data_IF_791550278087
#
_entry.id   IF_791550278087
#
_cell.length_a   1.000
_cell.length_b   1.000
_cell.length_c   1.000
_cell.angle_alpha   90.00
_cell.angle_beta   90.00
_cell.angle_gamma   90.00
#
_symmetry.space_group_name_H-M   'P 1'
#
loop_
_entity.id
_entity.type
_entity.pdbx_description
1 polymer ?
#
# COMPACT_ATOMS: atom_id res chain seq x y z
N UNK A 1 8.80 -3.65 -3.73
CA UNK A 1 10.14 -3.92 -4.79
C UNK A 1 10.03 -3.59 -5.87
N UNK A 2 11.43 -3.96 -6.68
CA UNK A 2 11.07 -3.32 -8.59
C UNK A 2 12.70 -3.99 -8.61
N UNK A 3 12.57 -4.58 -9.70
CA UNK A 3 14.12 -4.04 -10.50
C UNK A 3 14.95 -5.90 -9.78
N UNK A 4 14.49 -6.35 -9.76
CA UNK A 4 14.68 -7.70 -9.03
C UNK A 4 14.86 -7.73 -7.30
N UNK A 5 14.52 -6.01 -6.94
CA UNK A 5 15.11 -5.75 -5.58
C UNK A 5 13.65 -6.17 -4.78
N UNK A 6 13.80 -6.43 -3.21
CA UNK A 6 12.73 -5.63 -2.53
C UNK A 6 13.12 -5.53 -1.03
N UNK A 7 12.29 -4.40 -0.51
CA UNK A 7 12.66 -3.56 0.68
C UNK A 7 12.79 -4.77 2.23
N UNK A 8 12.60 -6.04 1.20
CA UNK A 8 12.58 -7.19 2.71
C UNK A 8 14.30 -7.98 2.96
N UNK A 9 14.66 -7.33 1.75
CA UNK A 9 16.15 -7.88 1.59
C UNK A 9 17.34 -7.61 2.43
N UNK A 10 16.95 -6.47 3.39
CA UNK A 10 17.34 -5.41 3.96
C UNK A 10 18.59 -5.48 4.34
N UNK A 11 18.65 -4.86 2.61
CA UNK A 11 20.24 -3.84 2.19
C UNK A 11 19.56 -3.10 1.77
N UNK A 12 21.44 -1.99 1.97
CA UNK A 12 21.09 -0.43 1.28
C UNK A 12 21.18 -1.09 -0.53
N UNK A 13 21.48 -1.60 -1.05
CA UNK A 13 21.71 -2.11 -2.30
C UNK A 13 20.09 -2.24 -2.87
N UNK A 14 19.23 -3.00 -1.93
CA UNK A 14 18.17 -3.10 -2.38
C UNK A 14 17.16 -2.28 -2.38
N UNK A 15 16.97 -1.38 -1.45
CA UNK A 15 16.73 -0.25 -1.27
C UNK A 15 16.67 0.43 -2.65
N UNK A 16 18.07 1.17 -2.79
CA UNK A 16 18.70 1.84 -3.80
C UNK A 16 18.23 1.12 -5.40
N UNK A 17 18.21 -0.06 -5.35
CA UNK A 17 17.91 -0.93 -6.93
C UNK A 17 16.16 -0.73 -7.13
N UNK A 18 15.78 -0.89 -5.88
CA UNK A 18 14.14 -0.48 -5.83
C UNK A 18 13.63 0.75 -6.42
N UNK A 19 14.38 2.05 -5.41
CA UNK A 19 14.29 3.38 -5.69
C UNK A 19 14.72 3.92 -7.38
N UNK A 20 16.11 3.66 -7.75
CA UNK A 20 16.50 3.66 -9.02
C UNK A 20 15.31 3.14 -10.17
N UNK A 21 15.30 1.84 -9.99
CA UNK A 21 14.07 1.19 -10.65
C UNK A 21 12.57 1.89 -10.92
N UNK A 22 12.24 2.27 -9.89
CA UNK A 22 10.70 3.10 -9.76
C UNK A 22 11.06 4.80 -10.48
N UNK A 23 12.07 5.34 -10.29
CA UNK A 23 12.42 6.51 -10.99
C UNK A 23 12.30 6.57 -12.41
N UNK A 24 13.16 5.41 -13.44
CA UNK A 24 12.78 5.47 -14.56
C UNK A 24 11.45 5.14 -15.22
N UNK A 25 10.62 5.29 -14.41
CA UNK A 25 8.97 4.66 -14.68
C UNK A 25 8.26 5.48 -14.07
N UNK A 26 9.20 6.84 -13.75
CA UNK A 26 8.35 8.49 -13.29
C UNK A 26 8.14 8.74 -11.67
N UNK A 27 8.51 7.36 -11.00
CA UNK A 27 8.24 7.44 -9.68
C UNK A 27 9.29 8.85 -9.12
N UNK A 28 8.57 9.69 -8.30
CA UNK A 28 9.79 11.06 -7.99
C UNK A 28 9.77 10.63 -6.55
N UNK A 29 9.06 10.25 -5.81
CA UNK A 29 8.66 10.19 -4.52
C UNK A 29 7.74 9.03 -4.05
N UNK A 30 8.60 8.02 -3.11
CA UNK A 30 7.76 6.97 -2.50
C UNK A 30 7.83 6.66 -1.30
N UNK A 31 7.11 5.67 -0.88
CA UNK A 31 7.00 5.00 0.93
C UNK A 31 7.31 3.83 1.04
N UNK A 32 8.82 2.88 1.06
CA UNK A 32 9.20 2.04 1.33
C UNK A 32 8.27 1.41 1.96
N UNK A 33 7.31 -0.01 1.51
CA UNK A 33 6.38 -0.67 2.55
C UNK A 33 6.88 -2.02 2.71
N UNK A 34 6.57 -2.56 4.04
CA UNK A 34 7.20 -3.84 4.11
C UNK A 34 6.40 -4.58 4.20
N UNK A 35 6.57 -6.06 4.29
CA UNK A 35 5.80 -7.41 4.82
C UNK A 35 5.45 -7.48 5.54
N UNK A 36 4.46 -8.17 6.06
CA UNK A 36 4.21 -9.17 7.37
C UNK A 36 6.25 -9.83 7.55
N UNK A 37 6.22 -9.63 8.94
CA UNK A 37 7.78 -10.40 9.54
C UNK A 37 7.93 -10.75 10.35
N UNK A 38 9.60 -10.96 11.10
CA UNK A 38 9.31 -10.75 12.44
C UNK A 38 10.06 -9.68 13.07
N UNK A 39 9.99 -9.23 14.41
CA UNK A 39 10.18 -7.61 14.49
C UNK A 39 11.46 -7.54 14.91
N UNK A 40 12.62 -8.48 14.52
CA UNK A 40 13.97 -8.67 13.89
C UNK A 40 14.20 -7.86 12.75
N UNK A 41 13.92 -8.45 11.82
CA UNK A 41 13.55 -8.17 10.41
C UNK A 41 13.10 -6.87 10.52
N UNK A 42 12.12 -6.44 10.77
CA UNK A 42 11.79 -5.20 10.94
C UNK A 42 12.70 -4.24 11.23
N UNK A 43 13.67 -4.38 12.46
CA UNK A 43 14.18 -3.48 13.39
C UNK A 43 15.23 -3.32 11.97
N UNK A 44 15.82 -4.61 11.41
CA UNK A 44 16.68 -4.33 10.36
C UNK A 44 16.29 -3.32 9.32
N UNK A 45 15.07 -3.30 9.25
CA UNK A 45 14.72 -2.87 7.85
C UNK A 45 14.75 -1.26 7.82
N UNK A 46 14.57 -0.62 9.41
CA UNK A 46 14.40 0.37 9.49
C UNK A 46 16.27 0.89 10.09
N UNK A 47 17.33 0.34 10.08
CA UNK A 47 18.52 0.73 10.17
C UNK A 47 18.97 0.66 8.80
N UNK A 48 18.69 -0.14 7.98
CA UNK A 48 18.87 0.14 6.02
C UNK A 48 18.06 1.12 5.95
N UNK A 49 16.54 1.33 6.08
CA UNK A 49 16.12 2.55 5.34
C UNK A 49 16.53 3.58 5.75
N UNK A 50 17.25 4.15 6.99
CA UNK A 50 17.79 5.41 7.25
C UNK A 50 19.22 5.95 6.45
N UNK A 51 20.17 4.23 6.42
CA UNK A 51 21.39 4.52 5.45
C UNK A 51 21.05 4.45 4.37
N UNK A 52 20.07 3.74 3.23
CA UNK A 52 19.74 4.48 2.19
C UNK A 52 19.21 5.23 2.14
N UNK A 53 18.08 6.03 2.06
CA UNK A 53 17.75 7.42 2.30
C UNK A 53 19.16 8.63 2.39
N UNK A 54 20.20 8.55 3.11
CA UNK A 54 21.22 9.15 2.99
C UNK A 54 22.13 8.72 2.40
N UNK A 55 21.92 7.68 1.24
CA UNK A 55 23.01 7.12 0.18
C UNK A 55 21.48 7.24 -0.98
N UNK A 56 20.53 7.60 -1.21
CA UNK A 56 19.87 7.65 -2.30
C UNK A 56 20.48 8.97 -3.17
N UNK A 57 20.67 9.13 -4.14
CA UNK A 57 21.16 10.23 -5.30
C UNK A 57 20.21 10.47 -6.48
N UNK A 58 20.02 8.97 -6.90
CA UNK A 58 19.75 8.59 -8.11
C UNK A 58 18.25 8.18 -8.39
N UNK A 59 17.58 7.74 -7.13
CA UNK A 59 16.30 6.58 -7.06
C UNK A 59 15.29 7.97 -6.73
N UNK A 60 14.33 7.37 -6.58
CA UNK A 60 12.82 8.05 -6.20
C UNK A 60 13.40 8.28 -4.56
N UNK A 61 12.61 9.90 -4.50
CA UNK A 61 12.81 10.24 -2.65
C UNK A 61 12.44 8.77 -1.76
N UNK A 62 12.74 8.85 -0.85
CA UNK A 62 12.07 8.15 0.62
C UNK A 62 11.53 9.35 1.37
N UNK A 63 10.12 8.99 1.19
CA UNK A 63 9.56 9.98 2.10
C UNK A 63 9.23 9.66 3.62
N UNK A 64 9.31 8.43 3.57
CA UNK A 64 8.92 7.93 4.93
C UNK A 64 8.73 6.17 4.92
N UNK A 65 8.21 5.39 5.56
CA UNK A 65 8.28 3.88 5.60
C UNK A 65 6.50 3.65 5.80
N UNK A 66 6.20 2.92 5.42
CA UNK A 66 4.88 2.60 5.58
C UNK A 66 4.52 1.01 5.92
N UNK A 67 4.20 0.32 7.26
CA UNK A 67 4.23 -0.42 7.66
C UNK A 67 3.18 -1.56 7.00
N UNK A 68 2.65 -2.53 6.60
CA UNK A 68 2.00 -3.30 5.83
C UNK A 68 2.02 -4.29 6.57
N UNK A 69 1.42 -5.14 7.84
CA UNK A 69 0.64 -5.49 8.91
C UNK A 69 1.84 -5.45 9.99
N UNK A 70 2.02 -6.24 10.78
CA UNK A 70 1.60 -7.57 10.98
C UNK A 70 0.33 -8.04 11.28
N UNK A 71 -0.75 -7.02 11.65
CA UNK A 71 -1.69 -7.05 12.67
C UNK A 71 -3.09 -7.27 11.27
N UNK A 72 -3.42 -8.60 10.57
CA UNK A 72 -4.00 -8.64 9.51
C UNK A 72 -5.24 -10.01 10.05
N UNK A 73 -6.13 -9.64 9.52
CA UNK A 73 -7.41 -10.66 9.24
C UNK A 73 -6.15 -12.08 8.84
N UNK A 74 -6.70 -13.22 9.48
CA UNK A 74 -6.15 -14.37 8.35
C UNK A 74 -7.19 -14.96 7.55
N UNK A 75 -8.51 -14.69 7.36
CA UNK A 75 -8.80 -14.49 6.60
C UNK A 75 -8.96 -13.94 5.01
N UNK A 76 -8.18 -12.91 5.26
CA UNK A 76 -7.49 -11.71 4.34
C UNK A 76 -6.64 -11.89 3.94
N UNK A 77 -5.46 -12.75 4.39
CA UNK A 77 -4.00 -12.56 4.35
C UNK A 77 -3.46 -12.33 2.99
N UNK A 78 -4.01 -12.99 1.78
CA UNK A 78 -3.96 -12.73 0.98
C UNK A 78 -2.72 -13.38 0.24
N UNK A 79 -1.30 -13.08 -0.07
CA UNK A 79 0.44 -13.12 -0.09
C UNK A 79 0.65 -13.11 1.22
N UNK A 80 0.15 -12.79 1.94
CA UNK A 80 1.48 -12.29 2.99
C UNK A 80 1.12 -13.54 4.26
N UNK A 81 2.25 -13.92 4.71
CA UNK A 81 2.89 -15.04 5.54
C UNK A 81 1.72 -15.54 6.54
N UNK A 82 1.24 -16.19 6.94
CA UNK A 82 0.08 -16.06 7.76
C UNK A 82 0.67 -16.70 9.30
N UNK A 83 1.67 -17.25 8.94
CA UNK A 83 2.71 -17.90 10.36
C UNK A 83 3.57 -16.47 10.97
N UNK A 84 3.19 -14.97 11.02
CA UNK A 84 3.31 -13.19 11.26
C UNK A 84 2.08 -13.06 11.37
N UNK A 85 1.27 -13.18 11.42
CA UNK A 85 0.15 -12.52 11.17
C UNK A 85 -0.44 -12.58 12.82
N UNK A 86 -1.10 -11.47 13.36
CA UNK A 86 -0.69 -10.86 14.87
C UNK A 86 -1.63 -10.05 15.12
N UNK A 87 -2.51 -10.04 16.68
CA UNK A 87 -3.07 -8.73 17.33
C UNK A 87 -2.30 -7.85 17.44
N UNK A 88 -2.63 -6.51 17.22
CA UNK A 88 -2.06 -5.40 18.24
C UNK A 88 -2.40 -5.83 19.49
N UNK A 89 -0.99 -5.31 20.03
CA UNK A 89 -0.43 -5.58 21.35
C UNK A 89 0.54 -4.07 21.81
N UNK A 90 -0.29 -3.57 22.81
CA UNK A 90 0.28 -2.24 23.53
C UNK A 90 2.04 -2.11 23.69
N UNK A 91 2.40 -3.00 24.09
CA UNK A 91 3.78 -3.06 24.52
C UNK A 91 4.63 -3.48 22.99
N UNK A 92 4.10 -4.01 22.19
CA UNK A 92 5.31 -4.38 20.88
C UNK A 92 4.95 -2.64 19.57
N UNK A 93 3.68 -2.76 20.28
CA UNK A 93 3.91 -1.82 18.53
C UNK A 93 4.11 0.01 19.16
N UNK A 94 4.43 0.39 20.77
CA UNK A 94 4.67 1.02 21.31
C UNK A 94 6.17 1.52 20.79
N UNK A 95 6.91 -0.26 21.36
CA UNK A 95 8.54 -0.46 21.19
C UNK A 95 8.49 -0.47 19.41
N UNK A 96 8.10 -0.83 18.42
CA UNK A 96 8.27 -0.18 17.11
C UNK A 96 8.06 1.37 16.65
N UNK A 97 7.18 1.94 17.72
CA UNK A 97 7.02 3.44 17.22
C UNK A 97 8.18 4.04 17.90
N UNK A 98 8.62 3.54 18.77
CA UNK A 98 10.03 4.49 19.88
C UNK A 98 11.16 3.86 18.89
N UNK A 99 11.54 2.85 18.32
CA UNK A 99 12.43 2.37 17.24
C UNK A 99 12.75 3.31 16.12
N UNK A 100 11.52 3.60 15.51
CA UNK A 100 11.80 4.25 14.30
C UNK A 100 10.38 5.69 14.33
N UNK A 101 11.18 6.68 13.73
CA UNK A 101 10.31 7.75 13.21
C UNK A 101 10.35 8.01 12.03
N UNK A 102 10.70 7.05 11.42
CA UNK A 102 10.75 6.99 10.11
C UNK A 102 9.23 6.67 9.40
N UNK A 103 8.24 6.07 10.40
CA UNK A 103 6.91 5.33 9.88
C UNK A 103 5.77 6.52 9.97
N UNK A 104 5.24 6.66 8.35
CA UNK A 104 4.41 7.62 8.62
C UNK A 104 3.21 7.07 7.89
N UNK A 105 2.88 5.89 7.80
CA UNK A 105 1.83 4.82 7.67
C UNK A 105 1.81 3.81 7.47
N UNK A 106 0.78 3.04 8.66
CA UNK A 106 0.50 1.96 8.81
C UNK A 106 -0.91 0.94 8.56
N UNK A 107 -0.64 -0.05 8.04
CA UNK A 107 -1.77 -0.96 7.35
C UNK A 107 -2.27 -1.79 7.84
N UNK A 108 -3.56 -1.89 8.99
CA UNK A 108 -4.20 -2.97 10.08
C UNK A 108 -5.45 -3.00 9.59
N UNK A 109 -6.03 -4.72 9.98
CA UNK A 109 -6.97 -4.90 9.89
C UNK A 109 -7.89 -4.58 11.60
N UNK A 110 -8.93 -3.66 10.94
CA UNK A 110 -9.47 -2.34 12.34
C UNK A 110 -10.34 -3.45 13.07
N UNK A 111 -11.23 -4.74 12.45
CA UNK A 111 -12.06 -5.69 12.92
C UNK A 111 -10.66 -6.52 14.71
N UNK A 112 -9.49 -6.40 13.97
CA UNK A 112 -8.69 -6.90 15.35
C UNK A 112 -8.53 -6.31 16.65
N UNK A 113 -8.98 -7.26 18.40
CA UNK A 113 -8.77 -6.85 19.31
C UNK A 113 -7.26 -5.78 19.59
N UNK A 114 -7.42 -4.57 19.91
CA UNK A 114 -6.36 -3.63 20.01
C UNK A 114 -6.08 -2.67 18.83
N UNK A 115 -6.92 -2.71 17.86
CA UNK A 115 -6.84 -2.10 16.73
C UNK A 115 -7.14 -0.68 16.57
N UNK A 116 -8.06 -0.40 17.22
CA UNK A 116 -8.98 0.54 17.61
C UNK A 116 -7.92 1.67 18.72
N UNK A 117 -7.44 1.12 19.13
CA UNK A 117 -6.43 1.58 20.24
C UNK A 117 -4.85 2.01 19.79
N UNK A 118 -4.71 1.15 18.81
CA UNK A 118 -3.52 1.20 17.87
C UNK A 118 -3.28 2.91 17.13
N UNK A 119 -5.09 2.69 16.52
CA UNK A 119 -5.73 3.62 15.23
C UNK A 119 -5.25 5.05 16.09
N UNK A 120 -6.19 5.40 16.77
CA UNK A 120 -5.28 6.33 18.16
C UNK A 120 -4.30 6.62 18.10
N UNK A 121 -3.37 5.84 18.66
CA UNK A 121 -2.17 6.23 19.15
C UNK A 121 -1.72 6.54 17.81
N UNK A 122 -1.09 5.94 16.68
CA UNK A 122 -1.13 6.56 15.52
C UNK A 122 -1.59 7.79 14.69
N UNK A 123 -2.72 7.98 15.36
CA UNK A 123 -2.71 9.89 15.27
C UNK A 123 -1.90 10.42 15.88
N UNK A 124 -1.94 10.32 16.93
CA UNK A 124 -0.76 10.92 18.01
C UNK A 124 0.17 11.52 17.87
N UNK A 125 1.33 10.23 17.13
CA UNK A 125 2.24 10.07 16.31
C UNK A 125 2.15 11.18 14.85
N UNK A 126 1.52 11.55 14.26
CA UNK A 126 1.15 11.77 12.88
C UNK A 126 1.37 10.99 12.00
N UNK A 127 1.25 9.63 12.21
CA UNK A 127 0.63 8.49 11.13
C UNK A 127 -0.41 8.03 10.91
N UNK A 128 -0.15 7.98 9.41
CA UNK A 128 -1.92 7.82 8.83
C UNK A 128 -2.16 6.44 9.46
N UNK A 129 -2.82 5.78 9.82
CA UNK A 129 -3.67 4.73 10.22
C UNK A 129 -4.68 4.14 8.83
N UNK A 130 -4.34 3.29 8.17
CA UNK A 130 -5.15 2.74 7.00
C UNK A 130 -5.47 1.33 7.63
N UNK A 131 -6.41 1.12 6.74
CA UNK A 131 -7.21 -0.53 6.71
C UNK A 131 -6.72 -1.30 5.56
N UNK A 132 -6.52 -2.12 6.14
CA UNK A 132 -5.84 -3.53 4.67
C UNK A 132 -5.59 -4.93 5.64
N UNK A 133 -6.43 -5.82 4.80
CA UNK A 133 -6.12 -7.34 4.88
C UNK A 133 -7.12 -7.72 6.34
N UNK A 134 -8.38 -6.89 5.45
CA UNK A 134 -9.80 -7.30 6.74
C UNK A 134 -10.84 -7.90 6.42
N UNK A 135 -11.59 -8.31 7.16
CA UNK A 135 -12.87 -8.91 7.19
C UNK A 135 -13.91 -8.50 7.73
N UNK A 136 -13.60 -6.91 8.36
CA UNK A 136 -14.54 -5.95 9.02
C UNK A 136 -15.68 -6.16 8.09
N UNK A 137 -16.87 -5.71 9.20
CA UNK A 137 -18.04 -5.12 8.46
C UNK A 137 -17.73 -3.52 8.94
N UNK A 138 -18.99 -3.29 7.76
CA UNK A 138 -19.62 -2.00 7.78
C UNK A 138 -19.53 -1.11 9.17
N UNK A 139 -20.17 -1.86 10.11
CA UNK A 139 -20.24 -0.87 11.54
C UNK A 139 -18.46 -1.00 11.95
N UNK A 140 -18.13 -1.68 11.78
CA UNK A 140 -16.49 -2.01 12.66
C UNK A 140 -15.61 -0.93 11.92
N UNK A 141 -15.48 -0.65 10.61
CA UNK A 141 -14.87 0.19 9.60
C UNK A 141 -15.74 1.58 10.22
N UNK A 142 -16.90 2.21 10.38
CA UNK A 142 -17.19 3.17 11.17
C UNK A 142 -16.65 3.45 12.59
N UNK A 143 -16.56 2.92 13.27
CA UNK A 143 -15.77 2.95 14.45
C UNK A 143 -13.81 2.92 14.23
N UNK A 144 -13.51 1.91 13.32
CA UNK A 144 -12.32 2.61 12.84
C UNK A 144 -11.79 3.91 12.33
N UNK A 145 -12.88 4.10 11.49
CA UNK A 145 -12.71 5.52 11.15
C UNK A 145 -12.77 7.23 12.50
N UNK A 146 -13.45 6.90 13.28
CA UNK A 146 -13.92 8.01 14.25
C UNK A 146 -12.62 7.16 15.10
N UNK A 147 -11.56 6.02 15.20
CA UNK A 147 -10.66 5.59 15.54
C UNK A 147 -9.33 6.38 14.89
N UNK A 148 -9.66 7.01 13.66
CA UNK A 148 -8.94 7.49 13.02
C UNK A 148 -8.20 6.43 11.61
N UNK A 149 -8.26 5.67 11.44
CA UNK A 149 -8.49 4.88 10.19
C UNK A 149 -9.26 5.45 9.17
N UNK A 150 -8.99 6.74 8.85
CA UNK A 150 -9.19 7.70 7.30
C UNK A 150 -8.77 7.36 5.82
N UNK A 151 -7.76 6.04 6.07
CA UNK A 151 -7.79 5.61 4.45
C UNK A 151 -7.88 4.16 4.37
N UNK A 152 -7.66 3.69 2.96
CA UNK A 152 -7.85 2.54 2.78
C UNK A 152 -6.93 1.47 1.82
N UNK A 153 -5.87 1.01 1.85
CA UNK A 153 -4.97 0.61 1.15
C UNK A 153 -5.48 -0.36 0.05
N UNK A 154 -5.07 -0.33 -1.03
CA UNK A 154 -5.36 -1.35 -2.26
C UNK A 154 -6.97 -1.87 -2.25
N UNK A 155 -7.57 -0.53 -2.38
CA UNK A 155 -9.20 -1.26 -1.92
C UNK A 155 -9.64 -1.98 -3.01
N UNK A 156 -10.36 -3.07 -3.04
CA UNK A 156 -10.66 -4.34 -3.25
C UNK A 156 -9.81 -5.74 -3.20
N UNK A 157 -8.43 -5.67 -2.88
CA UNK A 157 -7.72 -6.49 -2.46
C UNK A 157 -7.57 -6.78 -0.81
N UNK A 158 -7.97 -8.36 -0.53
CA UNK A 158 -7.93 -8.73 0.22
C UNK A 158 -8.86 -8.46 1.63
N UNK A 159 -9.86 -7.71 1.54
CA UNK A 159 -11.03 -6.93 2.48
C UNK A 159 -12.42 -7.75 1.71
N UNK A 160 -13.60 -7.31 2.33
CA UNK A 160 -14.44 -7.79 3.15
C UNK A 160 -15.31 -7.00 1.73
N UNK A 161 -16.25 -7.53 1.47
CA UNK A 161 -17.59 -6.86 0.89
C UNK A 161 -18.43 -7.31 0.90
N UNK A 162 -19.61 -6.88 -0.18
CA UNK A 162 -21.20 -7.56 0.93
C UNK A 162 -21.11 -9.18 1.24
N UNK A 163 -20.98 -9.42 2.32
CA UNK A 163 -21.00 -10.91 2.79
C UNK A 163 -23.09 -11.45 3.18
N UNK A 164 -22.66 -12.56 3.42
CA UNK A 164 -24.22 -13.16 3.94
C UNK A 164 -24.20 -14.13 4.98
N UNK A 165 -24.53 -13.72 5.92
CA UNK A 165 -24.48 -14.34 7.46
C UNK A 165 -25.80 -14.77 7.96
N UNK A 166 -26.34 -16.02 7.81
CA UNK A 166 -27.55 -16.65 8.48
C UNK A 166 -28.78 -16.18 7.58
N UNK A 167 -28.78 -15.56 6.34
CA UNK A 167 -29.43 -15.04 5.56
C UNK A 167 -29.39 -13.49 5.63
N UNK A 168 -28.94 -12.93 6.27
CA UNK A 168 -28.56 -11.41 6.81
C UNK A 168 -27.36 -11.10 5.60
N UNK A 169 -27.82 -9.68 5.09
CA UNK A 169 -26.88 -9.07 4.54
C UNK A 169 -25.42 -8.63 5.32
N UNK A 170 -24.04 -8.04 4.87
CA UNK A 170 -23.87 -7.22 5.73
C UNK A 170 -23.11 -6.35 4.64
N UNK A 171 -22.23 -5.33 5.11
CA UNK A 171 -21.92 -4.46 4.04
C UNK A 171 -20.32 -4.37 3.98
N UNK A 172 -19.68 -4.78 3.73
CA UNK A 172 -17.79 -4.60 3.83
C UNK A 172 -17.13 -3.41 4.08
N UNK A 173 -15.93 -3.79 4.07
CA UNK A 173 -14.94 -2.39 4.04
C UNK A 173 -15.45 -1.95 2.63
N UNK A 174 -14.98 -2.79 1.14
CA UNK A 174 -15.59 -1.93 0.21
C UNK A 174 -16.78 -1.11 0.20
N UNK A 175 -17.94 -1.25 0.74
CA UNK A 175 -19.43 -0.69 1.10
C UNK A 175 -18.98 0.76 1.63
N UNK A 176 -17.73 0.58 2.85
CA UNK A 176 -17.84 1.51 3.81
C UNK A 176 -16.94 2.25 3.24
N UNK A 177 -16.17 2.05 2.69
CA UNK A 177 -15.45 3.07 1.51
C UNK A 177 -15.67 4.14 0.69
N UNK A 178 -16.88 3.87 -0.21
CA UNK A 178 -17.86 4.68 -0.51
C UNK A 178 -19.20 5.18 0.28
N UNK A 179 -18.88 4.76 1.33
CA UNK A 179 -20.02 5.55 1.66
C UNK A 179 -19.89 6.42 3.34
N UNK A 180 -18.34 6.10 3.35
CA UNK A 180 -17.89 7.42 4.15
C UNK A 180 -17.03 8.52 3.40
N UNK A 181 -17.87 9.26 3.41
CA UNK A 181 -17.19 10.72 2.27
C UNK A 181 -15.80 10.92 2.59
N UNK A 182 -15.42 11.22 3.80
CA UNK A 182 -14.09 11.39 4.22
C UNK A 182 -12.78 10.53 4.04
N UNK A 183 -13.36 9.12 4.01
CA UNK A 183 -12.35 7.94 3.52
C UNK A 183 -11.64 8.24 2.73
N UNK A 184 -9.94 8.40 2.51
CA UNK A 184 -9.96 7.85 1.18
C UNK A 184 -8.93 6.61 0.87
N UNK A 185 -8.62 6.68 -0.24
CA UNK A 185 -8.51 5.07 -0.66
C UNK A 185 -7.59 4.92 -1.70
N UNK A 186 -6.57 4.29 -1.94
CA UNK A 186 -5.89 3.72 -2.71
C UNK A 186 -6.13 2.60 -3.50
N UNK A 187 -5.77 2.50 -5.15
CA UNK A 187 -5.82 1.14 -6.22
C UNK A 187 -5.00 0.82 -6.63
N UNK A 188 -4.76 -0.50 -7.50
CA UNK A 188 -3.87 -0.83 -7.88
C UNK A 188 -4.52 -1.05 -9.34
N UNK A 189 -4.29 0.25 -9.94
CA UNK A 189 -5.15 0.58 -11.58
C UNK A 189 -3.93 -0.45 -12.61
N UNK A 190 -3.43 -1.56 -12.34
CA UNK A 190 -2.37 -2.14 -13.49
C UNK A 190 -3.80 -2.98 -14.34
N UNK A 191 -4.78 -2.88 -14.12
CA UNK A 191 -6.19 -3.25 -15.28
C UNK A 191 -6.15 -4.75 -15.02
N UNK A 192 -5.65 -5.82 -14.02
CA UNK A 192 -5.64 -7.00 -13.58
C UNK A 192 -6.38 -7.12 -12.59
N UNK A 193 -5.37 -6.42 -10.98
CA UNK A 193 -6.46 -6.44 -10.06
C UNK A 193 -7.80 -5.67 -9.72
N UNK A 194 -7.78 -4.85 -10.89
CA UNK A 194 -8.69 -3.96 -10.97
C UNK A 194 -9.13 -3.99 -12.40
N UNK A 195 -10.47 -4.63 -13.11
CA UNK A 195 -10.71 -4.62 -14.42
C UNK A 195 -11.66 -3.35 -14.52
N UNK A 196 -11.37 -3.10 -16.00
CA UNK A 196 -11.98 -1.61 -16.15
C UNK A 196 -13.53 -1.25 -15.60
N UNK A 197 -14.48 -2.27 -15.40
CA UNK A 197 -15.87 -1.63 -15.03
C UNK A 197 -15.36 -0.87 -13.22
N UNK A 198 -14.64 -1.58 -12.89
CA UNK A 198 -14.17 -1.20 -11.20
C UNK A 198 -13.44 0.00 -11.50
N UNK A 199 -12.24 -0.68 -12.05
CA UNK A 199 -11.54 1.31 -12.33
C UNK A 199 -12.23 2.29 -12.73
N UNK A 200 -13.25 2.29 -13.95
CA UNK A 200 -14.52 3.04 -13.66
C UNK A 200 -15.67 3.52 -12.35
N UNK A 201 -15.87 2.31 -12.25
CA UNK A 201 -16.46 2.34 -10.87
C UNK A 201 -15.82 3.70 -9.71
N UNK A 202 -14.74 3.25 -9.05
CA UNK A 202 -14.21 3.75 -8.32
C UNK A 202 -13.87 5.43 -8.74
N UNK A 203 -13.29 5.74 -10.04
CA UNK A 203 -13.51 6.86 -10.65
C UNK A 203 -14.48 7.71 -10.30
N UNK A 204 -15.78 7.08 -10.63
CA UNK A 204 -17.38 7.86 -10.70
C UNK A 204 -17.52 8.00 -9.66
N UNK A 205 -17.49 7.18 -8.54
CA UNK A 205 -18.24 7.01 -7.24
C UNK A 205 -17.31 7.65 -5.87
N UNK A 206 -16.08 7.26 -5.99
CA UNK A 206 -15.05 7.50 -4.91
C UNK A 206 -14.41 8.90 -5.19
N UNK A 207 -14.23 9.09 -7.06
CA UNK A 207 -13.31 10.19 -7.18
C UNK A 207 -12.42 10.64 -7.18
N UNK A 208 -11.37 11.90 -7.83
CA UNK A 208 -10.41 12.16 -8.15
C UNK A 208 -9.43 12.25 -7.04
N UNK A 209 -10.10 13.16 -5.76
CA UNK A 209 -9.53 13.80 -4.93
C UNK A 209 -9.66 13.13 -3.82
N UNK A 210 -10.50 11.84 -3.90
CA UNK A 210 -10.44 10.75 -2.82
C UNK A 210 -9.52 9.23 -3.33
N UNK A 211 -9.42 9.21 -4.34
CA UNK A 211 -8.22 7.87 -4.76
C UNK A 211 -6.57 8.05 -5.13
N UNK A 212 -6.36 7.56 -4.36
CA UNK A 212 -4.73 7.46 -4.60
C UNK A 212 -4.08 6.37 -5.89
N UNK A 213 -3.55 6.30 -6.78
CA UNK A 213 -3.30 5.08 -7.14
C UNK A 213 -1.66 4.69 -6.63
N UNK A 214 -1.84 3.37 -6.57
CA UNK A 214 -0.40 2.53 -5.80
C UNK A 214 0.20 1.32 -6.63
N UNK A 215 1.41 1.15 -6.72
CA UNK A 215 1.80 0.05 -7.58
C UNK A 215 1.85 -1.08 -6.85
N UNK A 216 1.85 -1.30 -5.54
CA UNK A 216 2.07 -2.53 -4.63
C UNK A 216 3.00 -3.27 -5.23
N UNK A 217 4.18 -2.89 -6.15
CA UNK A 217 4.83 -3.67 -6.38
C UNK A 217 5.57 -4.65 -6.09
N UNK A 218 5.96 -5.67 -6.38
CA UNK A 218 6.71 -6.80 -5.68
C UNK A 218 7.65 -6.78 -6.49
N UNK A 219 9.15 -7.43 -6.07
CA UNK A 219 10.16 -7.28 -6.82
C UNK A 219 10.45 -7.62 -8.19
N UNK A 220 9.39 -8.26 -8.73
CA UNK A 220 9.26 -8.36 -10.67
C UNK A 220 9.05 -6.91 -10.86
N UNK A 221 8.59 -6.02 -10.44
CA UNK A 221 8.43 -4.90 -10.93
C UNK A 221 9.52 -4.31 -12.33
N UNK A 222 9.50 -4.51 -13.58
CA UNK A 222 10.21 -3.78 -14.58
C UNK A 222 11.21 -5.20 -14.68
N UNK A 223 11.14 -6.63 -14.00
CA UNK A 223 11.71 -7.51 -15.04
C UNK A 223 10.93 -8.20 -15.55
N UNK A 224 11.64 -9.36 -16.40
CA UNK A 224 10.87 -10.19 -17.20
C UNK A 224 9.87 -10.84 -16.82
N UNK A 225 8.47 -11.70 -17.05
CA UNK A 225 8.10 -13.04 -16.93
C UNK A 225 9.04 -14.31 -16.33
N UNK A 226 8.44 -14.86 -14.90
CA UNK A 226 9.17 -16.18 -15.14
C UNK A 226 9.08 -16.48 -13.12
N UNK A 227 9.80 -16.75 -12.89
CA UNK A 227 9.68 -17.42 -11.41
C UNK A 227 10.75 -16.27 -10.49
N UNK A 228 10.08 -16.02 -9.36
CA UNK A 228 10.28 -14.60 -8.45
C UNK A 228 9.74 -15.43 -7.05
N UNK A 229 10.45 -13.95 -6.27
CA UNK A 229 10.16 -14.69 -4.59
C UNK A 229 9.40 -12.94 -4.05
N UNK A 230 8.46 -13.29 -3.13
CA UNK A 230 7.66 -12.24 -2.94
C UNK A 230 8.33 -12.16 -0.97
N UNK A 231 8.81 -10.50 -0.98
CA UNK A 231 9.40 -10.37 0.15
C UNK A 231 10.72 -11.02 0.00
N UNK A 232 11.94 -11.22 1.23
CA UNK A 232 12.97 -11.25 1.63
C UNK A 232 13.73 -12.71 0.92
N UNK A 233 14.53 -12.37 0.06
CA UNK A 233 15.49 -13.15 -0.73
C UNK A 233 15.69 -14.51 -0.29
N UNK A 234 15.76 -14.37 1.52
CA UNK A 234 16.32 -15.13 2.45
C UNK A 234 15.07 -16.45 2.68
N UNK A 235 14.00 -15.87 3.37
CA UNK A 235 12.80 -16.59 3.81
C UNK A 235 11.09 -16.09 2.81
N UNK A 236 11.37 -15.56 1.62
CA UNK A 236 10.28 -15.02 1.03
C UNK A 236 9.28 -16.34 0.14
N UNK A 237 8.10 -15.93 -0.42
CA UNK A 237 7.57 -16.98 -0.76
C UNK A 237 8.03 -17.07 -2.22
N UNK A 238 7.62 -18.49 -2.96
CA UNK A 238 7.75 -18.28 -4.38
C UNK A 238 6.53 -18.02 -5.09
N UNK A 239 6.49 -17.08 -6.16
CA UNK A 239 5.50 -16.82 -7.13
C UNK A 239 6.20 -16.98 -8.66
N UNK A 240 5.12 -16.95 -9.29
CA UNK A 240 5.18 -17.22 -10.92
C UNK A 240 4.44 -15.59 -11.52
N UNK A 241 5.81 -14.78 -12.32
CA UNK A 241 5.07 -13.49 -12.77
C UNK A 241 4.60 -13.90 -14.37
N UNK A 242 3.29 -14.23 -14.38
CA UNK A 242 3.12 -14.16 -16.16
C UNK A 242 1.36 -13.26 -16.02
N UNK A 243 1.13 -12.90 -17.41
CA UNK A 243 0.33 -12.69 -17.60
C UNK A 243 0.55 -11.00 -17.18
N UNK A 244 1.39 -9.89 -17.11
CA UNK A 244 1.77 -8.89 -16.61
C UNK A 244 1.22 -9.02 -15.33
N UNK A 245 1.07 -9.84 -14.23
CA UNK A 245 1.09 -9.80 -12.84
C UNK A 245 1.89 -11.01 -11.66
N UNK A 246 1.65 -10.66 -10.78
CA UNK A 246 2.62 -11.57 -9.49
C UNK A 246 2.06 -12.29 -9.30
N UNK A 247 1.71 -14.05 -9.24
CA UNK A 247 0.58 -15.13 -8.69
C UNK A 247 1.40 -15.65 -7.72
N UNK A 248 0.85 -16.47 -7.00
CA UNK A 248 0.73 -17.54 -5.98
C UNK A 248 1.26 -18.57 -6.67
N UNK A 249 1.85 -19.97 -6.38
CA UNK A 249 2.08 -20.83 -7.50
C UNK A 249 0.87 -21.59 -7.75
N UNK A 250 -0.25 -21.51 -6.36
CA UNK A 250 -1.55 -22.47 -7.19
C UNK A 250 -2.20 -21.91 -8.16
N UNK A 251 -1.97 -20.28 -8.21
CA UNK A 251 -2.83 -19.64 -9.00
C UNK A 251 -4.16 -18.92 -7.99
N UNK A 252 -4.12 -18.65 -7.25
CA UNK A 252 -5.53 -18.41 -6.58
C UNK A 252 -5.28 -17.43 -6.08
N UNK A 253 -4.03 -16.55 -5.89
CA UNK A 253 -4.13 -15.12 -5.27
C UNK A 253 -3.35 -14.56 -6.23
N UNK A 254 -3.30 -13.33 -6.24
CA UNK A 254 -2.29 -12.38 -6.76
C UNK A 254 -1.18 -12.02 -5.53
N UNK A 255 0.08 -11.85 -6.13
CA UNK A 255 1.24 -11.86 -4.88
C UNK A 255 1.98 -10.58 -5.17
N UNK A 256 1.07 -9.13 -4.62
CA UNK A 256 1.49 -7.89 -5.16
C UNK A 256 0.99 -7.76 -6.76
N UNK A 257 1.62 -6.93 -7.29
CA UNK A 257 1.60 -5.90 -8.36
C UNK A 257 3.22 -6.06 -9.47
N UNK A 258 3.18 -6.42 -10.49
CA UNK A 258 4.56 -6.25 -11.31
C UNK A 258 4.53 -4.52 -11.91
N UNK A 259 3.32 -3.56 -11.51
CA UNK A 259 3.10 -2.56 -12.44
C UNK A 259 4.30 -1.25 -12.17
N UNK A 260 4.41 -0.72 -12.81
CA UNK A 260 4.71 0.72 -12.67
C UNK A 260 4.00 2.13 -12.79
N UNK A 261 4.60 3.16 -12.09
CA UNK A 261 3.94 4.12 -12.50
C UNK A 261 2.77 4.49 -13.29
N UNK A 262 3.82 4.72 -14.52
CA UNK A 262 3.60 4.77 -16.01
C UNK A 262 2.28 4.31 -16.38
N UNK A 263 2.58 2.65 -15.99
CA UNK A 263 1.79 1.66 -16.39
C UNK A 263 0.25 2.26 -15.77
N UNK A 264 0.26 2.61 -14.48
CA UNK A 264 -1.18 3.26 -13.62
C UNK A 264 -1.45 3.85 -14.18
N UNK A 265 -0.98 5.17 -14.67
CA UNK A 265 -1.40 5.80 -15.62
C UNK A 265 -2.41 5.88 -16.73
N UNK A 266 -1.39 4.99 -17.88
CA UNK A 266 -2.07 4.80 -19.31
C UNK A 266 -3.24 3.78 -18.69
N UNK A 267 -2.82 2.57 -17.87
CA UNK A 267 -4.46 2.22 -17.51
C UNK A 267 -5.53 3.13 -17.51
N UNK A 268 -5.37 4.03 -16.45
CA UNK A 268 -6.38 4.61 -16.37
C UNK A 268 -6.79 5.45 -17.03
N UNK A 269 -6.14 5.99 -17.83
CA UNK A 269 -6.33 6.58 -19.39
C UNK A 269 -6.79 5.76 -20.44
N UNK A 270 -5.93 4.82 -21.04
CA UNK A 270 -6.41 4.11 -22.36
C UNK A 270 -7.64 2.68 -21.69
N UNK A 271 -7.44 2.34 -20.80
CA UNK A 271 -8.48 1.06 -20.07
C UNK A 271 -10.17 1.55 -19.71
N UNK A 272 -9.84 2.46 -18.72
CA UNK A 272 -10.73 3.29 -18.05
C UNK A 272 -11.54 4.40 -18.26
N UNK A 273 -10.59 4.95 -19.13
CA UNK A 273 -11.49 6.12 -20.43
C UNK A 273 -11.45 7.48 -19.27
N UNK A 274 -10.46 7.73 -17.59
CA UNK A 274 -10.35 8.70 -17.34
C UNK A 274 -9.13 10.10 -17.80
N UNK A 275 -9.57 11.46 -17.76
CA UNK A 275 -8.83 12.25 -18.25
C UNK A 275 -7.37 12.22 -17.71
N UNK A 276 -6.44 12.69 -18.56
CA UNK A 276 -4.81 12.78 -18.14
C UNK A 276 -4.60 13.60 -17.03
N UNK A 277 -5.44 14.63 -17.30
CA UNK A 277 -5.02 15.09 -15.84
C UNK A 277 -5.73 14.66 -14.38
N UNK A 278 -6.74 14.09 -14.46
CA UNK A 278 -7.28 13.76 -13.54
C UNK A 278 -6.51 12.28 -12.95
N UNK A 279 -5.67 11.52 -14.10
CA UNK A 279 -5.00 9.89 -13.58
C UNK A 279 -3.72 10.76 -13.10
N UNK A 280 -3.53 12.14 -13.85
CA UNK A 280 -2.22 11.91 -13.36
C UNK A 280 -2.29 13.23 -11.52
N UNK A 281 -3.52 13.59 -11.63
CA UNK A 281 -3.99 13.95 -9.93
C UNK A 281 -3.93 12.80 -8.58
N UNK A 282 -4.81 11.90 -9.58
CA UNK A 282 -4.73 10.42 -8.89
C UNK A 282 -3.56 9.81 -8.41
N UNK A 283 -2.12 10.54 -9.31
CA UNK A 283 -0.63 9.95 -8.62
C UNK A 283 -0.04 10.66 -8.56
N UNK A 284 -0.29 12.39 -8.20
CA UNK A 284 0.29 12.98 -7.37
C UNK A 284 -0.13 13.96 -6.37
N UNK A 285 -1.08 14.75 -6.91
CA UNK A 285 -1.41 15.35 -5.45
C UNK A 285 -2.27 14.89 -4.56
N UNK A 286 -2.85 13.90 -5.22
CA UNK A 286 -4.30 12.99 -4.54
C UNK A 286 -3.10 12.44 -3.12
N UNK A 287 -2.38 11.31 -3.64
CA UNK A 287 -1.05 10.43 -2.41
C UNK A 287 -0.78 11.92 -1.81
N UNK A 288 -0.12 12.89 -2.28
CA UNK A 288 0.49 13.82 -1.20
C UNK A 288 -0.12 14.92 -0.25
N UNK A 289 -1.38 14.76 -0.68
CA UNK A 289 -2.92 15.08 -0.07
C UNK A 289 -3.08 14.03 0.92
N UNK A 290 -2.94 12.99 0.86
CA UNK A 290 -3.44 11.85 1.93
C UNK A 290 -2.13 11.21 2.63
N UNK A 291 -0.78 11.75 2.58
CA UNK A 291 -0.03 11.89 3.30
C UNK A 291 0.18 13.21 4.01
N UNK A 292 -0.40 14.24 3.44
CA UNK A 292 0.48 15.11 4.38
C UNK A 292 1.10 15.99 4.02
N UNK A 293 2.03 15.31 2.54
CA UNK A 293 3.00 16.46 2.05
C UNK A 293 2.40 17.09 0.91
N UNK A 294 1.59 17.87 0.64
CA UNK A 294 0.84 18.40 -0.55
C UNK A 294 1.40 19.89 -0.27
N UNK A 295 2.04 20.37 0.46
CA UNK A 295 2.53 21.15 0.36
C UNK A 295 3.64 21.61 0.31
N UNK A 296 4.69 20.04 -0.35
CA UNK A 296 6.69 20.00 -0.63
C UNK A 296 6.45 19.56 -1.80
N UNK A 297 4.98 18.27 -2.47
CA UNK A 297 4.98 17.50 -3.59
C UNK A 297 3.36 18.04 -4.40
N UNK A 298 3.38 16.59 -5.15
CA UNK A 298 2.01 16.77 -6.08
C UNK A 298 1.55 17.73 -6.83
N UNK A 299 2.05 18.83 -7.32
CA UNK A 299 1.92 19.72 -8.15
C UNK A 299 3.36 20.87 -8.45
N UNK A 300 2.71 21.53 -9.39
CA UNK A 300 3.95 22.67 -10.29
C UNK A 300 3.34 23.61 -9.64
N UNK A 301 3.91 24.25 -8.19
CA UNK A 301 3.54 25.37 -7.62
C UNK A 301 5.01 25.95 -6.78
N UNK A 302 4.81 27.30 -6.60
CA UNK A 302 6.18 28.33 -6.59
C UNK A 302 6.44 27.39 -5.09
N UNK A 303 7.41 27.23 -4.54
CA UNK A 303 7.83 26.41 -3.18
C UNK A 303 7.53 25.11 -2.75
N UNK A 304 7.12 24.13 -3.63
CA UNK A 304 7.14 22.92 -3.99
C UNK A 304 8.75 22.14 -4.62
N UNK A 305 8.74 21.15 -4.28
CA UNK A 305 9.53 20.29 -5.24
C UNK A 305 9.11 20.37 -6.54
N UNK A 306 10.27 20.49 -7.08
CA UNK A 306 10.31 20.44 -8.87
C UNK A 306 10.60 19.23 -9.56
N UNK A 307 9.24 18.31 -9.11
CA UNK A 307 9.76 16.98 -9.37
C UNK A 307 8.71 16.62 -10.62
N UNK A 308 9.81 16.68 -11.98
CA UNK A 308 8.94 16.88 -13.54
C UNK A 308 9.27 15.33 -14.26
N UNK A 309 8.15 14.82 -14.49
CA UNK A 309 8.37 13.62 -15.22
C UNK A 309 7.83 13.94 -16.45
#
# INVERSE_FOLDING_TARGET
GGGGHDFMDGTVEAFLGVAETHAKYGTTAMVPTTLTSTNEELMTTFTVYRKAKEMNINGSQFIGLHLEGPYFSPKQCGAQDPNFLKKPQAEEYNAILEASKDIIRWSVAPELEGALALGQTLQQHHILPSIAHTDAIYEEVEKAFTAGYTHVTHLYSAMSSVTRKNAFRYAGVVEAAYLIEDMTVEIIADGIHLPKPLLQFVYKFKGVDKTALCTDAMRGAGMPDGESILGSLNNGQKVIIEDGVAKMPDRKAFAGSVATTDRLVRTMIYLAGVPLIDAVRMMTLTPARILHIDKEKGSLEIGKDADIV
#
